data_IF_065165226553
#
_entry.id   IF_065165226553
#
_cell.length_a   1.000
_cell.length_b   1.000
_cell.length_c   1.000
_cell.angle_alpha   90.00
_cell.angle_beta   90.00
_cell.angle_gamma   90.00
#
_symmetry.space_group_name_H-M   'P 1'
#
loop_
_entity.id
_entity.type
_entity.pdbx_description
1 polymer ?
#
# COMPACT_ATOMS: atom_id res chain seq x y z
N UNK A 1 -12.41 20.88 -11.52
CA UNK A 1 -11.68 21.00 -12.26
C UNK A 1 -12.00 21.69 -13.66
N UNK A 2 -11.28 22.40 -14.06
CA UNK A 2 -11.39 22.70 -15.23
C UNK A 2 -10.32 22.67 -16.40
N UNK A 3 -10.30 22.47 -17.82
CA UNK A 3 -9.37 21.91 -18.89
C UNK A 3 -9.78 23.22 -19.42
N UNK A 4 -8.11 23.08 -20.00
CA UNK A 4 -7.46 23.94 -21.03
C UNK A 4 -6.77 23.35 -22.36
N UNK A 5 -7.64 23.18 -23.23
CA UNK A 5 -6.79 22.32 -24.29
C UNK A 5 -6.31 20.86 -23.41
N UNK A 6 -5.67 20.33 -23.49
CA UNK A 6 -5.38 18.98 -23.20
C UNK A 6 -4.91 19.14 -22.07
N UNK A 7 -4.79 19.71 -21.15
CA UNK A 7 -3.81 20.05 -19.90
C UNK A 7 -5.93 20.04 -18.51
N UNK A 8 -5.57 19.20 -17.85
CA UNK A 8 -6.46 19.07 -17.22
C UNK A 8 -5.84 19.64 -16.11
N UNK A 9 -6.89 20.73 -15.04
CA UNK A 9 -6.63 21.31 -13.89
C UNK A 9 -7.02 20.45 -12.83
N UNK A 10 -6.98 19.92 -11.92
CA UNK A 10 -7.21 19.00 -10.94
C UNK A 10 -7.23 20.13 -9.35
N UNK A 11 -8.08 19.80 -8.64
CA UNK A 11 -8.30 21.06 -7.34
C UNK A 11 -8.07 18.96 -6.51
N UNK A 12 -6.46 19.92 -5.21
CA UNK A 12 -6.40 19.23 -4.18
C UNK A 12 -7.11 18.90 -3.14
N UNK A 13 -7.87 18.06 -2.85
CA UNK A 13 -8.76 18.52 -1.88
C UNK A 13 -8.19 18.00 -0.45
N UNK A 14 -7.23 17.52 -0.48
CA UNK A 14 -6.58 16.67 0.69
C UNK A 14 -5.27 18.11 1.48
N UNK A 15 -5.20 18.93 0.70
CA UNK A 15 -4.35 20.03 1.02
C UNK A 15 -4.10 20.56 2.33
N UNK A 16 -3.46 20.94 3.12
CA UNK A 16 -3.01 21.13 4.28
C UNK A 16 -2.16 22.53 3.78
N UNK A 17 -2.77 23.72 4.99
CA UNK A 17 -1.89 24.43 5.22
C UNK A 17 -0.65 24.53 5.25
N UNK A 18 0.69 25.43 4.98
CA UNK A 18 2.09 25.91 5.55
C UNK A 18 2.25 25.08 6.86
N UNK A 19 1.44 25.66 7.42
CA UNK A 19 1.43 25.54 9.02
C UNK A 19 -0.10 25.04 9.17
N UNK A 20 -0.10 24.03 10.09
CA UNK A 20 -1.44 23.83 10.77
C UNK A 20 -0.73 23.17 12.42
N UNK A 21 -2.11 23.28 13.27
CA UNK A 21 -1.76 22.66 14.45
C UNK A 21 -2.33 21.29 14.60
N UNK A 22 -1.36 20.36 15.53
CA UNK A 22 -1.81 19.00 15.38
C UNK A 22 -1.56 19.04 17.06
N UNK A 23 -2.25 17.77 17.20
CA UNK A 23 -2.86 17.49 18.85
C UNK A 23 -1.48 17.18 19.34
N UNK A 24 -1.15 17.62 20.65
CA UNK A 24 0.60 17.85 21.24
C UNK A 24 1.14 16.26 21.55
N UNK A 25 0.08 14.93 21.48
CA UNK A 25 0.33 13.62 21.41
C UNK A 25 1.23 12.88 20.06
N UNK A 26 1.23 14.46 19.42
CA UNK A 26 2.09 13.90 18.14
C UNK A 26 4.07 13.82 18.62
N UNK A 27 3.85 15.09 19.44
CA UNK A 27 5.71 15.05 20.18
C UNK A 27 5.44 13.70 21.00
N UNK A 28 4.77 13.11 21.13
CA UNK A 28 5.04 11.72 22.44
C UNK A 28 5.12 10.74 20.68
N UNK A 29 5.13 10.45 20.26
CA UNK A 29 5.17 9.73 18.81
C UNK A 29 6.67 8.97 18.64
N UNK A 30 6.78 8.09 19.40
CA UNK A 30 8.65 7.28 18.98
C UNK A 30 8.75 6.80 17.59
N UNK A 31 9.14 8.19 16.93
CA UNK A 31 9.52 7.42 15.28
C UNK A 31 10.65 6.45 15.10
N UNK A 32 11.43 5.88 16.15
CA UNK A 32 12.62 4.91 15.93
C UNK A 32 11.71 3.68 16.57
N UNK A 33 10.93 3.34 17.32
CA UNK A 33 10.13 2.47 17.58
C UNK A 33 9.17 1.79 16.33
N UNK A 34 8.89 2.86 15.50
CA UNK A 34 8.28 2.13 14.23
C UNK A 34 8.24 1.35 13.75
N UNK A 35 7.60 0.28 13.49
CA UNK A 35 7.72 -0.94 12.64
C UNK A 35 7.69 -0.59 11.24
N UNK A 36 7.33 0.79 11.20
CA UNK A 36 6.86 1.41 9.30
C UNK A 36 5.17 0.91 9.30
N UNK A 37 4.94 0.98 7.97
CA UNK A 37 3.69 0.54 7.53
C UNK A 37 2.83 1.17 7.49
N UNK A 38 1.12 0.39 7.24
CA UNK A 38 0.34 1.31 7.46
C UNK A 38 -0.38 1.31 8.98
N UNK A 39 0.10 0.38 10.02
CA UNK A 39 0.19 0.47 11.48
C UNK A 39 0.49 2.03 11.91
N UNK A 40 2.10 2.36 11.75
CA UNK A 40 2.38 3.64 11.65
C UNK A 40 1.65 4.83 11.36
N UNK A 41 1.17 4.66 10.28
CA UNK A 41 0.72 5.86 9.44
C UNK A 41 -0.84 5.96 9.88
N UNK A 42 -1.15 5.20 10.77
CA UNK A 42 -2.66 5.22 11.99
C UNK A 42 -1.88 5.50 12.96
N UNK A 43 -1.13 4.91 13.42
CA UNK A 43 -0.64 5.91 15.04
C UNK A 43 -0.11 7.40 14.82
N UNK A 44 -0.01 7.66 13.51
CA UNK A 44 0.82 9.22 13.50
C UNK A 44 -0.33 9.97 13.59
N UNK A 45 -1.00 9.28 12.29
CA UNK A 45 -2.77 9.98 12.01
C UNK A 45 -3.33 10.57 13.39
N UNK A 46 -3.40 9.29 14.41
CA UNK A 46 -3.96 9.59 15.51
C UNK A 46 -3.46 10.32 16.53
N UNK A 47 -2.46 10.52 16.39
CA UNK A 47 -1.03 11.48 17.50
C UNK A 47 -1.67 12.65 16.78
N UNK A 48 -1.57 13.05 15.47
CA UNK A 48 -1.84 14.78 15.16
C UNK A 48 -2.95 14.87 15.12
N UNK A 49 -4.20 14.04 15.09
CA UNK A 49 -5.77 14.22 14.89
C UNK A 49 -6.52 14.64 16.31
N UNK A 50 -6.19 13.77 17.18
CA UNK A 50 -6.68 13.15 18.34
C UNK A 50 -7.48 12.22 18.20
N UNK A 51 -8.22 11.55 16.91
CA UNK A 51 -8.88 10.67 16.05
C UNK A 51 -8.23 9.26 16.46
N UNK A 52 -9.39 8.31 17.67
CA UNK A 52 -9.44 6.84 17.32
C UNK A 52 -9.53 6.36 16.69
N UNK A 53 -9.93 6.36 15.52
CA UNK A 53 -10.42 5.24 14.51
C UNK A 53 -9.24 5.43 13.27
N UNK A 54 -8.52 4.11 13.39
CA UNK A 54 -8.11 4.04 12.02
C UNK A 54 -8.17 4.87 10.77
N UNK A 55 -7.15 5.19 10.24
CA UNK A 55 -6.77 5.40 8.42
C UNK A 55 -7.41 4.70 8.15
N UNK A 56 -6.36 3.86 7.80
CA UNK A 56 -6.10 2.74 7.44
C UNK A 56 -6.72 1.38 7.96
N UNK A 57 -7.31 0.82 7.22
CA UNK A 57 -7.88 -0.94 7.67
C UNK A 57 -6.53 -1.54 7.12
N UNK A 58 -5.89 -2.11 7.52
CA UNK A 58 -4.73 -3.60 7.28
C UNK A 58 -5.08 -4.34 6.32
N UNK A 59 -4.97 -4.91 6.03
CA UNK A 59 -5.18 -6.30 4.99
C UNK A 59 -4.12 -7.64 5.61
N UNK A 60 -5.04 -8.41 6.00
CA UNK A 60 -3.74 -9.53 6.60
C UNK A 60 -4.16 -10.85 6.11
N UNK A 61 -4.75 -11.00 4.79
CA UNK A 61 -5.22 -12.19 4.37
C UNK A 61 -4.41 -12.12 2.56
N UNK A 62 -3.44 -13.39 2.75
CA UNK A 62 -3.12 -12.99 1.32
C UNK A 62 -3.16 -14.51 0.70
N UNK A 63 -2.86 -14.49 -0.71
CA UNK A 63 -2.69 -15.74 -1.07
C UNK A 63 -0.86 -15.35 -1.85
N UNK A 64 -0.74 -16.47 -2.21
CA UNK A 64 0.82 -16.63 -2.86
C UNK A 64 1.16 -18.10 -3.23
N UNK A 65 1.53 -17.91 -4.76
CA UNK A 65 1.47 -18.58 -5.71
C UNK A 65 3.09 -18.74 -6.86
N UNK A 66 3.48 -19.87 -7.33
CA UNK A 66 4.33 -19.80 -8.15
C UNK A 66 4.44 -20.81 -9.39
N UNK A 67 4.49 -19.99 -10.85
CA UNK A 67 4.63 -20.71 -11.93
C UNK A 67 6.28 -20.85 -12.00
N UNK A 68 6.44 -22.11 -12.28
CA UNK A 68 8.57 -22.55 -12.23
C UNK A 68 8.70 -21.83 -10.96
N UNK A 69 8.21 -21.81 -9.91
CA UNK A 69 9.03 -21.03 -8.63
C UNK A 69 8.45 -22.04 -7.02
N UNK A 70 8.79 -22.34 -6.23
CA UNK A 70 8.64 -22.43 -4.92
C UNK A 70 8.51 -21.44 -3.55
N UNK A 71 6.96 -21.31 -3.70
CA UNK A 71 6.78 -20.37 -2.96
C UNK A 71 6.45 -20.77 -1.04
N UNK A 72 6.53 -20.33 -0.58
CA UNK A 72 6.47 -20.56 0.87
C UNK A 72 5.97 -18.65 1.20
N UNK A 73 4.78 -18.96 1.90
CA UNK A 73 3.99 -17.91 3.06
C UNK A 73 4.12 -18.08 4.52
N UNK A 74 4.63 -17.04 5.06
CA UNK A 74 4.92 -17.35 6.79
C UNK A 74 4.01 -16.29 7.40
N UNK A 75 3.30 -16.99 8.03
CA UNK A 75 2.36 -16.12 8.97
C UNK A 75 0.97 -15.48 8.09
N UNK A 76 0.53 -14.91 8.67
CA UNK A 76 -1.22 -14.11 7.89
C UNK A 76 -0.47 -12.67 7.73
N UNK A 77 0.89 -12.55 7.31
CA UNK A 77 0.88 -11.03 6.48
C UNK A 77 1.79 -11.75 5.09
N UNK A 78 1.33 -10.72 4.32
CA UNK A 78 1.97 -10.95 2.80
C UNK A 78 3.19 -10.88 2.40
N UNK A 79 4.68 -12.31 3.79
CA UNK A 79 5.33 -12.11 3.82
C UNK A 79 5.34 -13.60 3.15
N UNK A 80 6.45 -13.06 1.84
CA UNK A 80 6.41 -14.83 0.93
C UNK A 80 8.14 -15.04 0.76
N UNK A 81 9.03 -15.98 1.34
CA UNK A 81 10.16 -16.69 0.56
C UNK A 81 9.55 -17.30 -0.93
N UNK A 82 10.81 -17.27 -1.87
CA UNK A 82 10.42 -17.96 -3.04
C UNK A 82 12.30 -18.84 -3.43
N UNK A 83 11.72 -19.13 -4.31
CA UNK A 83 12.94 -19.69 -4.96
C UNK A 83 12.46 -20.36 -6.02
N UNK A 84 13.15 -19.97 -7.28
CA UNK A 84 12.96 -20.06 -8.90
C UNK A 84 13.66 -21.68 -9.09
N UNK A 85 13.09 -21.99 -9.87
CA UNK A 85 13.26 -23.57 -10.43
C UNK A 85 13.70 -23.74 -12.04
N UNK A 86 13.35 -22.78 -12.37
CA UNK A 86 13.82 -22.29 -13.31
C UNK A 86 13.58 -20.77 -14.39
N UNK A 87 14.42 -20.24 -15.42
CA UNK A 87 14.18 -19.10 -15.75
C UNK A 87 13.03 -19.03 -16.35
N UNK A 88 12.49 -18.03 -16.08
CA UNK A 88 11.12 -17.32 -16.43
C UNK A 88 9.90 -17.37 -15.64
N UNK A 89 10.41 -18.04 -14.51
CA UNK A 89 9.61 -18.24 -13.00
C UNK A 89 8.53 -17.26 -12.99
N UNK A 90 7.15 -17.59 -12.44
CA UNK A 90 6.33 -16.38 -12.00
C UNK A 90 6.33 -16.59 -10.68
N UNK A 91 6.26 -15.45 -9.95
CA UNK A 91 5.78 -15.14 -8.30
C UNK A 91 4.79 -14.17 -8.27
N UNK A 92 3.35 -14.80 -8.04
CA UNK A 92 2.19 -14.11 -7.34
C UNK A 92 2.18 -13.80 -6.08
N UNK A 93 1.46 -12.75 -5.71
CA UNK A 93 0.93 -12.77 -3.99
C UNK A 93 0.00 -11.55 -4.06
N UNK A 94 -0.98 -11.88 -3.73
CA UNK A 94 -2.51 -11.32 -4.00
C UNK A 94 -3.36 -11.14 -2.88
N UNK A 95 -4.31 -10.32 -2.83
CA UNK A 95 -5.60 -10.55 -1.74
C UNK A 95 -6.80 -10.07 -2.46
N UNK A 96 -8.06 -10.22 -1.84
CA UNK A 96 -9.22 -9.91 -1.99
C UNK A 96 -9.24 -8.91 -0.97
N UNK A 97 -10.36 -7.81 -1.80
CA UNK A 97 -10.50 -6.96 -0.88
C UNK A 97 -12.07 -6.70 -0.01
N UNK A 98 -11.81 -6.80 1.21
CA UNK A 98 -12.77 -6.99 2.14
C UNK A 98 -13.98 -5.77 2.57
N UNK A 99 -13.40 -4.91 2.04
CA UNK A 99 -13.66 -3.16 2.46
C UNK A 99 -13.36 -2.25 1.26
N UNK A 100 -15.03 -1.81 0.41
CA UNK A 100 -14.65 -0.86 -0.25
C UNK A 100 -14.13 0.59 -0.11
N UNK A 101 -12.69 0.80 -1.11
CA UNK A 101 -12.04 2.04 -0.46
C UNK A 101 -10.90 2.25 -1.49
N UNK A 102 -10.17 3.12 -1.31
CA UNK A 102 -8.91 3.72 -1.84
C UNK A 102 -7.86 2.41 -1.70
N UNK A 103 -7.13 1.38 -2.00
CA UNK A 103 -6.20 0.74 -1.92
C UNK A 103 -4.63 1.71 -1.86
N UNK A 104 -4.32 1.53 -1.13
CA UNK A 104 -2.56 1.24 -1.04
C UNK A 104 -2.00 -0.18 -1.00
N UNK A 105 -0.83 0.09 -1.20
CA UNK A 105 0.00 -0.83 -1.10
C UNK A 105 1.70 -0.56 -1.28
N UNK A 106 2.53 -1.12 0.16
CA UNK A 106 3.67 -1.26 0.55
C UNK A 106 4.50 -2.44 0.21
N UNK A 107 5.27 -2.44 -0.55
CA UNK A 107 6.10 -3.38 -1.35
C UNK A 107 7.31 -3.10 -0.95
N UNK A 108 7.89 -4.47 -0.57
CA UNK A 108 9.72 -4.41 0.23
C UNK A 108 10.22 -5.75 -0.64
N UNK A 109 11.07 -5.71 -1.77
CA UNK A 109 11.73 -7.03 -2.16
C UNK A 109 12.73 -6.07 -2.35
N UNK A 110 14.04 -6.83 -1.76
CA UNK A 110 15.37 -6.42 -1.40
C UNK A 110 16.31 -6.49 -3.03
N UNK A 111 15.69 -7.73 -3.47
CA UNK A 111 16.47 -7.96 -4.86
C UNK A 111 16.06 -7.92 -6.01
N UNK A 112 14.95 -6.80 -5.88
CA UNK A 112 13.77 -7.05 -7.33
C UNK A 112 13.31 -5.22 -7.64
N UNK A 113 13.69 -4.59 -8.99
CA UNK A 113 13.48 -3.17 -9.30
C UNK A 113 12.35 -3.36 -9.95
N UNK A 114 11.60 -4.52 -10.45
CA UNK A 114 10.03 -4.73 -11.03
C UNK A 114 8.93 -5.18 -10.64
N UNK A 115 8.04 -4.99 -10.66
CA UNK A 115 6.93 -5.88 -10.30
C UNK A 115 6.43 -5.45 -10.99
N UNK A 116 4.57 -6.23 -11.40
CA UNK A 116 3.85 -5.40 -12.38
C UNK A 116 2.06 -5.43 -10.97
N UNK A 117 1.34 -4.29 -11.16
CA UNK A 117 0.43 -4.77 -10.08
C UNK A 117 -0.96 -4.94 -10.79
N UNK A 118 -1.93 -5.76 -11.01
CA UNK A 118 -3.03 -6.19 -11.18
C UNK A 118 -4.25 -5.62 -10.45
N UNK A 119 -5.23 -5.86 -11.00
CA UNK A 119 -6.62 -5.60 -10.50
C UNK A 119 -7.66 -6.62 -11.44
N UNK A 120 -8.27 -7.43 -10.70
CA UNK A 120 -9.14 -8.39 -11.46
C UNK A 120 -8.35 -8.62 -12.90
N UNK A 121 -7.58 -9.14 -13.11
CA UNK A 121 -6.50 -9.34 -14.43
C UNK A 121 -6.42 -8.17 -15.16
N UNK A 122 -6.24 -6.94 -14.84
CA UNK A 122 -6.02 -5.71 -15.49
C UNK A 122 -4.79 -5.23 -14.51
N UNK A 123 -3.87 -4.57 -15.50
CA UNK A 123 -2.71 -4.15 -15.74
C UNK A 123 -3.30 -2.53 -14.78
N UNK A 124 -2.83 -2.11 -13.73
CA UNK A 124 -2.70 -1.12 -13.17
C UNK A 124 -1.74 -0.17 -13.02
N UNK A 125 -0.46 -0.40 -12.83
CA UNK A 125 0.69 -0.03 -12.76
C UNK A 125 1.27 -1.16 -13.57
N UNK A 126 2.16 -0.30 -14.26
CA UNK A 126 3.50 -0.86 -14.45
C UNK A 126 4.86 -0.05 -15.30
N UNK A 127 5.61 0.39 -14.51
CA UNK A 127 6.79 0.87 -14.44
C UNK A 127 7.41 0.52 -13.18
N UNK A 128 8.48 0.41 -13.36
CA UNK A 128 10.11 -0.46 -12.22
C UNK A 128 9.32 1.12 -10.89
N UNK A 129 8.99 -0.06 -10.02
CA UNK A 129 8.61 0.83 -8.31
C UNK A 129 9.83 0.51 -7.74
N UNK A 130 10.60 1.54 -7.93
CA UNK A 130 12.00 1.71 -6.74
C UNK A 130 11.78 1.09 -5.72
N UNK A 131 12.61 0.31 -5.07
CA UNK A 131 12.81 -0.41 -3.39
C UNK A 131 11.66 0.25 -2.22
N UNK A 132 10.93 -0.09 -1.80
CA UNK A 132 10.34 0.28 -0.36
C UNK A 132 9.30 1.49 -0.87
N UNK A 133 8.53 1.51 -1.87
CA UNK A 133 7.70 2.79 -2.18
C UNK A 133 5.98 1.99 -1.88
N UNK A 134 5.32 3.26 -1.40
CA UNK A 134 3.50 3.13 -1.35
C UNK A 134 3.38 2.92 -3.02
N UNK A 135 2.78 2.28 -3.39
CA UNK A 135 1.91 2.29 -4.42
C UNK A 135 0.38 2.50 -4.32
N UNK A 136 -0.10 3.02 -5.16
CA UNK A 136 -1.85 3.35 -4.97
C UNK A 136 -2.29 2.72 -6.44
N UNK A 137 -3.30 1.89 -5.69
CA UNK A 137 -3.98 0.78 -6.63
C UNK A 137 -5.68 1.09 -7.03
N UNK A 138 -5.65 2.58 -6.50
CA UNK A 138 -6.55 2.75 -6.48
C UNK A 138 -8.04 2.89 -5.89
N UNK A 139 -9.46 3.57 -5.91
CA UNK A 139 -10.83 2.87 -5.73
C UNK A 139 -10.74 1.35 -5.97
N UNK A 140 -10.71 0.73 -4.95
CA UNK A 140 -11.87 -0.69 -5.48
C UNK A 140 -13.02 -0.84 -4.99
N UNK A 141 -13.92 -1.84 -4.89
CA UNK A 141 -14.77 -2.36 -4.38
C UNK A 141 -14.46 -3.89 -3.65
N UNK A 142 -15.65 -4.46 -2.91
CA UNK A 142 -15.61 -5.80 -2.08
C UNK A 142 -15.35 -6.85 -3.15
N UNK A 143 -14.76 -7.46 -2.83
CA UNK A 143 -14.61 -8.74 -4.42
C UNK A 143 -13.42 -8.64 -4.91
N UNK A 144 -12.69 -6.94 -5.05
CA UNK A 144 -11.94 -6.78 -6.02
C UNK A 144 -10.83 -7.77 -5.99
N UNK A 145 -9.51 -8.58 -6.88
CA UNK A 145 -8.52 -9.11 -6.71
C UNK A 145 -7.62 -8.29 -6.98
N UNK A 146 -6.72 -8.09 -5.94
CA UNK A 146 -5.28 -7.36 -6.42
C UNK A 146 -4.60 -8.37 -6.07
N UNK A 147 -3.66 -7.84 -7.02
CA UNK A 147 -2.35 -8.87 -7.27
C UNK A 147 -0.91 -8.56 -7.73
N UNK A 148 0.28 -8.33 -7.27
CA UNK A 148 1.48 -8.22 -7.31
C UNK A 148 2.76 -9.29 -7.82
N UNK A 149 2.88 -9.37 -9.09
CA UNK A 149 3.41 -10.31 -10.06
C UNK A 149 4.95 -9.68 -10.44
N UNK A 150 6.12 -10.53 -10.03
CA UNK A 150 7.51 -11.05 -10.82
C UNK A 150 7.89 -11.48 -11.20
N UNK A 151 8.62 -11.86 -12.24
CA UNK A 151 9.48 -12.98 -13.28
C UNK A 151 10.95 -13.04 -12.84
N UNK A 152 10.98 -14.36 -12.45
CA UNK A 152 12.55 -14.67 -11.65
C UNK A 152 13.36 -15.22 -13.06
N UNK A 153 15.13 -14.91 -12.49
CA UNK A 153 15.69 -15.98 -12.78
C UNK A 153 15.95 -17.42 -12.28
N UNK A 154 16.82 -18.04 -13.18
CA UNK A 154 16.91 -19.42 -13.01
C UNK A 154 17.99 -19.33 -11.42
N UNK A 155 17.26 -20.33 -10.81
CA UNK A 155 17.86 -20.64 -9.30
C UNK A 155 17.58 -19.23 -8.44
N UNK A 156 17.16 -18.30 -8.93
CA UNK A 156 16.78 -16.76 -8.27
C UNK A 156 15.90 -17.16 -6.94
N UNK A 157 16.48 -16.65 -5.65
CA UNK A 157 15.79 -16.54 -4.07
C UNK A 157 15.91 -15.53 -3.70
N UNK A 158 14.30 -15.29 -3.03
CA UNK A 158 14.36 -14.16 -2.36
C UNK A 158 13.08 -14.03 -0.87
N UNK A 159 13.25 -12.76 -0.68
CA UNK A 159 11.67 -12.66 -0.10
C UNK A 159 10.94 -11.46 -0.77
N UNK A 160 9.55 -11.17 -0.33
CA UNK A 160 8.84 -10.03 -0.53
C UNK A 160 8.01 -10.05 0.82
N UNK A 161 8.21 -8.95 0.75
CA UNK A 161 6.67 -8.11 1.48
C UNK A 161 6.22 -7.44 1.38
N UNK A 162 4.98 -7.79 1.41
CA UNK A 162 2.98 -7.09 1.38
C UNK A 162 2.60 -6.37 1.78
N UNK A 163 2.69 -5.52 2.23
CA UNK A 163 2.00 -5.02 3.71
C UNK A 163 0.81 -4.24 2.02
N UNK A 164 -0.87 -4.38 2.63
CA UNK A 164 -1.69 -3.53 2.17
C UNK A 164 -2.57 -3.30 3.08
N UNK A 165 -3.53 -1.57 2.93
CA UNK A 165 -4.67 -1.19 3.18
C UNK A 165 -5.59 -0.39 2.22
N UNK A 166 -7.20 -0.44 3.14
CA UNK A 166 -7.72 0.41 2.49
C UNK A 166 -7.90 1.97 3.43
N UNK A 167 -7.69 2.65 2.80
CA UNK A 167 -7.97 4.14 3.12
C UNK A 167 -9.21 4.59 3.38
N UNK A 168 -9.76 4.20 4.83
CA UNK A 168 -11.13 5.36 5.41
C UNK A 168 -11.20 6.73 4.87
N UNK A 169 -11.87 6.79 3.84
CA UNK A 169 -11.66 8.71 3.19
C UNK A 169 -12.63 9.17 4.47
N UNK A 170 -13.89 8.67 4.78
CA UNK A 170 -14.62 9.11 5.82
C UNK A 170 -13.58 10.10 7.55
N UNK A 171 -12.90 8.91 7.70
CA UNK A 171 -12.03 9.25 8.67
C UNK A 171 -10.94 10.17 8.55
N UNK A 172 -9.86 9.58 7.04
CA UNK A 172 -9.07 10.96 6.44
C UNK A 172 -9.80 12.14 6.27
N UNK A 173 -11.02 12.96 5.97
CA UNK A 173 -11.47 13.91 5.78
C UNK A 173 -12.04 14.60 7.28
N UNK A 174 -12.31 13.82 7.52
CA UNK A 174 -12.40 14.34 9.43
C UNK A 174 -11.14 14.74 10.13
N UNK A 175 -10.29 13.98 9.81
CA UNK A 175 -8.93 14.30 10.11
C UNK A 175 -8.10 15.35 9.75
N UNK A 176 -8.40 15.64 8.38
CA UNK A 176 -7.88 17.52 7.34
C UNK A 176 -8.74 17.92 7.69
N UNK A 177 -10.48 18.13 8.13
CA UNK A 177 -11.06 19.37 8.71
C UNK A 177 -10.10 19.81 10.23
N UNK A 178 -10.09 18.77 11.43
CA UNK A 178 -9.42 18.94 12.53
C UNK A 178 -7.75 20.14 11.93
N UNK A 179 -7.39 19.36 11.45
CA UNK A 179 -5.61 19.75 10.91
C UNK A 179 -5.97 21.48 10.81
N UNK A 180 -7.27 21.94 9.62
CA UNK A 180 -7.24 22.81 8.87
C UNK A 180 -7.84 24.11 10.07
N UNK A 181 -8.62 23.98 10.58
CA UNK A 181 -9.40 24.40 11.86
C UNK A 181 -8.81 24.88 12.64
N UNK A 182 -7.18 24.44 12.44
CA UNK A 182 -6.73 25.27 14.27
C UNK A 182 -5.85 26.36 13.88
#
# INVERSE_FOLDING_TARGET
>A
SCAIGNIALLENKAWLPLGFVADPALAELDFEASTGGFTFQNQLFAAATGLKQAVYSVILEYTAEGEGATVTQQGRYGHISYTATESGADVTIGFEVKQAGFVCLKINAPKRNSYTIWKNGQRVSGDSISLAQMAAVGYCQIGDVISVEFTCKDGEKGTLDLESAVLDDTVFQQGLAILRAA
#
